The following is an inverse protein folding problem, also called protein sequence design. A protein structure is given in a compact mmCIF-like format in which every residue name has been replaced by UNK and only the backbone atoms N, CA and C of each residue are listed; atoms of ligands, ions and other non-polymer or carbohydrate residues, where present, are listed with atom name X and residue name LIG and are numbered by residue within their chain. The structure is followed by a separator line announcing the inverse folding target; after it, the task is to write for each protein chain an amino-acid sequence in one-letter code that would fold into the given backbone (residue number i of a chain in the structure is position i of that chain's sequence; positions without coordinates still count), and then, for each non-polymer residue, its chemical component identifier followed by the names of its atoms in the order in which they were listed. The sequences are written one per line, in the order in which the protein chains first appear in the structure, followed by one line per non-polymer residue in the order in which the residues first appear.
data_IF_064144389174
#
_entry.id   IF_064144389174
#
_cell.length_a   1.000
_cell.length_b   1.000
_cell.length_c   1.000
_cell.angle_alpha   90.00
_cell.angle_beta   90.00
_cell.angle_gamma   90.00
#
_symmetry.space_group_name_H-M   'P 1'
#
loop_
_entity.id
_entity.type
_entity.pdbx_description
1 polymer ?
#
# COMPACT_ATOMS: atom_id res chain seq x y z
N UNK A 1 22.56 -15.41 8.46
CA UNK A 1 22.27 -15.69 9.85
C UNK A 1 21.51 -14.40 10.05
N UNK A 2 19.96 -14.66 10.34
CA UNK A 2 19.79 -13.20 10.88
C UNK A 2 19.83 -13.30 12.66
N UNK A 3 20.77 -12.27 12.84
CA UNK A 3 20.86 -12.60 14.44
C UNK A 3 19.52 -11.87 15.35
N UNK A 4 19.45 -12.13 16.64
CA UNK A 4 17.59 -12.24 17.19
C UNK A 4 18.03 -10.78 17.72
N UNK A 5 19.12 -10.64 18.33
CA UNK A 5 19.18 -8.89 18.60
C UNK A 5 18.49 -8.25 17.45
N UNK A 6 18.66 -8.67 16.19
CA UNK A 6 18.67 -7.49 15.08
C UNK A 6 17.20 -7.50 15.09
N UNK A 7 16.79 -8.57 14.86
CA UNK A 7 14.90 -9.02 15.27
C UNK A 7 14.32 -8.18 16.31
N UNK A 8 15.13 -8.48 17.66
CA UNK A 8 14.59 -7.24 18.69
C UNK A 8 14.23 -6.45 19.14
N UNK A 9 15.43 -5.63 18.41
CA UNK A 9 15.62 -3.71 17.99
C UNK A 9 14.45 -3.67 16.88
N UNK A 10 14.46 -4.62 15.62
CA UNK A 10 13.65 -4.53 14.38
C UNK A 10 12.37 -4.54 14.91
N UNK A 11 12.08 -5.48 16.15
CA UNK A 11 10.42 -5.33 16.36
C UNK A 11 10.10 -4.60 17.09
N UNK A 12 11.14 -3.80 18.20
CA UNK A 12 10.93 -3.06 19.06
C UNK A 12 10.69 -1.74 18.76
N UNK A 13 11.65 -1.23 17.64
CA UNK A 13 11.33 0.55 16.97
C UNK A 13 9.95 0.32 15.97
N UNK A 14 9.72 -1.09 15.55
CA UNK A 14 8.28 -0.85 14.42
C UNK A 14 7.09 -1.60 15.05
N UNK A 15 7.58 -1.98 16.58
CA UNK A 15 5.98 -2.90 17.07
C UNK A 15 5.45 -1.59 17.61
N UNK A 16 5.18 -0.11 17.35
CA UNK A 16 4.63 1.10 18.62
C UNK A 16 3.87 1.29 16.76
N UNK A 17 4.18 1.31 16.20
CA UNK A 17 4.28 1.83 14.67
C UNK A 17 3.31 0.67 13.78
N UNK A 18 3.59 -0.43 14.05
CA UNK A 18 2.95 -1.81 13.21
C UNK A 18 1.68 -2.24 14.06
N UNK A 19 1.73 -2.48 15.39
CA UNK A 19 1.14 -2.96 16.45
C UNK A 19 -0.50 -2.40 16.31
N UNK A 20 -0.84 -0.82 16.49
CA UNK A 20 -1.96 -0.54 16.32
C UNK A 20 -2.61 -0.59 15.40
N UNK A 21 -1.79 -1.14 13.81
CA UNK A 21 -2.73 -0.64 12.34
C UNK A 21 -2.66 -2.46 12.46
N UNK A 22 -2.04 -3.37 12.75
CA UNK A 22 -2.18 -5.03 12.83
C UNK A 22 -3.66 -5.35 13.72
N UNK A 23 -4.08 -4.68 14.73
CA UNK A 23 -4.46 -4.86 15.81
C UNK A 23 -6.39 -4.27 14.87
N UNK A 24 -6.10 -3.26 14.80
CA UNK A 24 -7.06 -2.32 14.11
C UNK A 24 -7.67 -3.22 12.72
N UNK A 25 -6.72 -3.94 12.03
CA UNK A 25 -6.54 -5.17 11.28
C UNK A 25 -7.90 -6.43 11.52
N UNK A 26 -7.15 -6.71 12.41
CA UNK A 26 -7.56 -8.14 12.86
C UNK A 26 -8.64 -7.48 13.56
N UNK A 27 -8.82 -6.45 14.40
CA UNK A 27 -10.54 -6.12 14.97
C UNK A 27 -11.55 -6.27 13.88
N UNK A 28 -11.18 -5.36 12.83
CA UNK A 28 -11.86 -5.63 11.36
C UNK A 28 -12.31 -6.57 11.05
N UNK A 29 -11.03 -7.35 11.05
CA UNK A 29 -11.39 -8.99 10.33
C UNK A 29 -12.14 -10.13 10.66
N UNK A 30 -12.59 -9.62 12.73
CA UNK A 30 -13.26 -10.31 13.42
C UNK A 30 -14.37 -9.48 13.33
N UNK A 31 -14.69 -8.37 13.30
CA UNK A 31 -16.23 -7.61 13.22
C UNK A 31 -16.96 -8.07 11.64
N UNK A 32 -15.72 -7.72 10.69
CA UNK A 32 -16.84 -8.48 9.66
C UNK A 32 -17.56 -9.57 9.56
N UNK A 33 -17.32 -11.05 10.68
CA UNK A 33 -17.87 -12.12 11.06
C UNK A 33 -18.86 -11.90 11.73
N UNK A 34 -19.15 -10.82 12.62
CA UNK A 34 -20.31 -10.16 13.74
C UNK A 34 -21.37 -9.82 13.04
N UNK A 35 -21.08 -9.14 11.78
CA UNK A 35 -22.13 -8.16 11.41
C UNK A 35 -22.71 -9.70 10.66
N UNK A 36 -23.77 -10.29 11.11
CA UNK A 36 -24.22 -11.21 10.33
C UNK A 36 -25.77 -10.91 10.18
N UNK A 37 -25.58 -9.67 9.53
CA UNK A 37 -27.28 -9.24 9.73
C UNK A 37 -28.02 -9.00 8.19
N UNK A 38 -28.98 -9.79 8.06
CA UNK A 38 -29.42 -10.57 6.82
C UNK A 38 -29.68 -9.78 5.29
N UNK A 39 -28.93 -9.24 4.81
CA UNK A 39 -28.66 -8.59 3.95
C UNK A 39 -27.54 -8.68 2.84
N UNK A 40 -27.90 -10.03 2.23
CA UNK A 40 -26.93 -10.68 0.91
C UNK A 40 -25.61 -9.69 0.95
N UNK A 41 -24.49 -10.83 1.13
CA UNK A 41 -23.64 -10.78 0.74
C UNK A 41 -23.51 -10.81 -0.39
N UNK A 42 -23.77 -10.06 -1.50
CA UNK A 42 -23.08 -9.89 -3.10
C UNK A 42 -21.46 -10.00 -2.45
N UNK A 43 -20.91 -10.92 -3.45
CA UNK A 43 -19.46 -11.40 -3.68
C UNK A 43 -19.15 -9.66 -4.32
N UNK A 44 -17.93 -9.15 -3.13
CA UNK A 44 -17.45 -7.20 -3.89
C UNK A 44 -16.44 -7.83 -4.78
N UNK A 45 -17.41 -7.65 -6.21
CA UNK A 45 -16.65 -8.07 -7.51
C UNK A 45 -15.78 -7.00 -7.79
N UNK A 46 -14.51 -7.84 -8.08
CA UNK A 46 -13.27 -7.22 -7.50
C UNK A 46 -13.02 -6.41 -9.37
N UNK A 47 -13.42 -4.79 -9.08
CA UNK A 47 -13.38 -4.27 -10.31
C UNK A 47 -12.00 -4.62 -11.00
N UNK A 48 -12.10 -4.71 -12.78
CA UNK A 48 -11.18 -4.93 -13.72
C UNK A 48 -9.64 -4.37 -13.57
N UNK A 49 -9.73 -3.42 -13.30
CA UNK A 49 -8.34 -2.28 -12.95
C UNK A 49 -7.85 -3.09 -11.75
N UNK A 50 -8.33 -3.48 -10.60
CA UNK A 50 -7.56 -4.05 -9.43
C UNK A 50 -7.20 -5.48 -9.86
N UNK A 51 -7.42 -6.23 -10.74
CA UNK A 51 -7.39 -7.11 -10.93
C UNK A 51 -6.17 -7.39 -12.46
N UNK A 52 -6.27 -6.21 -13.22
CA UNK A 52 -5.12 -5.85 -13.94
C UNK A 52 -4.07 -5.48 -13.46
N UNK A 53 -4.24 -4.38 -12.33
CA UNK A 53 -3.10 -4.20 -11.36
C UNK A 53 -2.16 -5.51 -10.65
N UNK A 54 -3.42 -6.17 -10.06
CA UNK A 54 -2.54 -7.74 -9.01
C UNK A 54 -1.98 -8.70 -10.20
N UNK A 55 -2.85 -8.56 -11.35
CA UNK A 55 -2.44 -9.18 -12.51
C UNK A 55 -0.48 -8.96 -13.06
N UNK A 56 -0.33 -7.81 -12.73
CA UNK A 56 1.09 -6.68 -13.25
C UNK A 56 2.44 -7.42 -11.63
N UNK A 57 1.58 -7.21 -10.52
CA UNK A 57 2.43 -7.99 -9.78
C UNK A 57 2.99 -8.90 -9.49
N UNK A 58 1.81 -10.10 -10.14
CA UNK A 58 2.14 -11.46 -10.24
C UNK A 58 3.15 -11.55 -11.38
N UNK A 59 2.94 -11.20 -12.35
CA UNK A 59 3.56 -11.43 -13.56
C UNK A 59 4.71 -10.96 -13.09
N UNK A 60 5.66 -9.67 -12.37
CA UNK A 60 6.86 -9.14 -12.21
C UNK A 60 7.35 -9.98 -10.74
N UNK A 61 6.63 -10.62 -10.54
CA UNK A 61 6.85 -11.56 -9.08
C UNK A 61 7.21 -13.10 -9.95
N UNK A 62 6.36 -13.25 -10.48
CA UNK A 62 7.29 -14.56 -11.64
C UNK A 62 8.43 -14.59 -12.37
N UNK A 63 8.53 -13.22 -12.95
CA UNK A 63 9.71 -13.55 -13.74
C UNK A 63 10.97 -13.26 -12.24
N UNK A 64 10.66 -12.21 -11.64
CA UNK A 64 12.05 -12.22 -10.70
C UNK A 64 11.79 -13.69 -9.72
N UNK A 65 11.32 -14.72 -9.69
CA UNK A 65 11.15 -15.82 -8.77
C UNK A 65 11.82 -16.62 -10.05
N UNK A 66 11.39 -16.88 -11.75
CA UNK A 66 12.09 -17.02 -12.79
C UNK A 66 13.54 -17.26 -13.01
N UNK A 67 13.76 -15.54 -12.84
CA UNK A 67 15.34 -15.36 -12.85
C UNK A 67 16.10 -15.71 -11.62
N UNK A 68 15.57 -16.29 -10.22
CA UNK A 68 16.28 -16.73 -9.51
C UNK A 68 16.58 -18.35 -9.61
N UNK A 69 15.04 -18.64 -10.18
CA UNK A 69 15.55 -19.94 -10.27
C UNK A 69 16.29 -20.59 -11.84
N UNK A 70 16.48 -19.56 -13.05
CA UNK A 70 16.76 -19.78 -13.66
C UNK A 70 18.65 -19.81 -13.27
N UNK A 71 18.58 -19.03 -12.04
CA UNK A 71 20.03 -18.63 -11.26
C UNK A 71 20.73 -19.74 -11.10
N UNK A 72 19.65 -20.33 -10.00
CA UNK A 72 19.74 -21.73 -9.34
C UNK A 72 19.67 -23.04 -9.95
N UNK A 73 19.28 -22.95 -11.03
CA UNK A 73 19.30 -23.98 -11.80
C UNK A 73 20.22 -23.95 -12.41
N UNK A 74 21.34 -23.45 -12.89
CA UNK A 74 22.85 -23.27 -13.39
C UNK A 74 22.96 -24.36 -12.51
N UNK A 75 23.61 -25.62 -13.42
CA UNK A 75 24.64 -26.53 -13.30
C UNK A 75 25.69 -25.63 -13.67
N UNK A 76 26.91 -25.61 -12.71
CA UNK A 76 28.14 -25.19 -12.45
C UNK A 76 28.96 -25.52 -14.09
N UNK A 77 28.42 -26.69 -14.40
CA UNK A 77 29.27 -27.12 -15.86
C UNK A 77 28.38 -26.63 -17.37
N UNK A 78 27.21 -26.29 -17.07
CA UNK A 78 26.06 -25.50 -18.07
C UNK A 78 26.83 -24.18 -18.94
N UNK A 79 26.18 -24.72 -19.91
CA UNK A 79 26.57 -23.62 -21.32
C UNK A 79 26.37 -22.10 -20.98
N UNK A 80 25.68 -21.98 -19.58
CA UNK A 80 25.10 -20.43 -19.33
C UNK A 80 25.83 -19.97 -17.59
N UNK A 81 26.69 -21.27 -17.10
CA UNK A 81 27.49 -20.32 -16.10
C UNK A 81 29.15 -19.59 -16.96
N UNK A 82 29.23 -18.52 -16.37
CA UNK A 82 30.47 -17.87 -16.89
C UNK A 82 31.57 -17.90 -16.00
N UNK A 83 31.01 -18.21 -15.08
CA UNK A 83 32.46 -18.16 -14.16
C UNK A 83 33.66 -19.43 -13.99
N UNK A 84 34.64 -19.12 -14.73
CA UNK A 84 36.02 -20.07 -15.00
C UNK A 84 35.98 -20.72 -13.76
N UNK A 85 36.25 -20.04 -12.66
CA UNK A 85 36.43 -21.05 -11.36
C UNK A 85 35.64 -21.48 -11.00
N UNK A 86 34.14 -21.25 -10.81
CA UNK A 86 33.42 -22.13 -10.79
C UNK A 86 32.74 -23.85 -12.15
N UNK A 87 32.87 -23.26 -12.86
CA UNK A 87 33.26 -24.62 -13.86
C UNK A 87 34.12 -25.11 -14.00
N UNK A 88 35.63 -24.78 -13.60
CA UNK A 88 36.21 -25.91 -13.49
C UNK A 88 36.69 -26.19 -11.81
N UNK A 89 35.78 -25.60 -11.13
CA UNK A 89 35.50 -26.27 -9.81
C UNK A 89 36.92 -25.80 -8.66
N UNK A 90 37.93 -24.71 -9.89
CA UNK A 90 39.23 -25.17 -9.09
C UNK A 90 39.15 -23.83 -7.71
N UNK A 91 40.39 -23.84 -6.94
CA UNK A 91 40.05 -22.36 -5.42
C UNK A 91 40.80 -21.05 -6.99
N UNK A 92 40.21 -20.36 -6.23
CA UNK A 92 40.88 -18.99 -6.89
C UNK A 92 42.11 -18.48 -6.74
N UNK A 93 42.97 -19.47 -6.22
CA UNK A 93 44.32 -18.87 -6.19
C UNK A 93 45.30 -20.23 -6.91
N UNK A 94 44.64 -20.46 -7.94
CA UNK A 94 45.34 -21.69 -8.86
C UNK A 94 45.42 -21.27 -9.71
N UNK A 95 47.04 -21.40 -10.59
CA UNK A 95 47.51 -20.63 -11.52
C UNK A 95 47.50 -20.75 -12.52
N UNK A 96 46.86 -19.52 -13.75
CA UNK A 96 46.22 -19.55 -14.52
C UNK A 96 46.26 -20.24 -15.98
N UNK A 97 47.55 -20.86 -16.01
CA UNK A 97 47.95 -22.25 -16.67
C UNK A 97 47.48 -23.33 -17.10
N UNK A 98 47.01 -23.93 -14.96
CA UNK A 98 46.45 -24.80 -14.95
C UNK A 98 45.01 -24.64 -14.63
N UNK A 99 43.83 -23.62 -14.80
CA UNK A 99 42.80 -22.87 -14.95
C UNK A 99 42.48 -23.34 -16.71
N UNK A 100 43.68 -22.76 -17.38
CA UNK A 100 43.68 -22.65 -18.62
C UNK A 100 43.20 -24.19 -19.21
N UNK A 101 44.69 -24.84 -19.20
CA UNK A 101 44.86 -26.70 -19.00
C UNK A 101 43.30 -27.81 -18.84
N UNK A 102 42.29 -26.96 -17.82
CA UNK A 102 41.49 -27.54 -17.62
C UNK A 102 40.16 -27.20 -18.41
N UNK A 103 39.96 -25.83 -18.54
CA UNK A 103 39.03 -25.47 -19.29
C UNK A 103 39.49 -25.79 -21.25
N UNK A 104 40.33 -25.81 -21.20
CA UNK A 104 40.95 -27.01 -22.60
C UNK A 104 40.08 -27.77 -22.84
N UNK A 105 40.04 -28.85 -21.59
CA UNK A 105 40.16 -30.25 -21.51
C UNK A 105 38.44 -30.27 -21.76
N UNK A 106 37.96 -29.36 -20.82
CA UNK A 106 36.46 -29.40 -20.81
C UNK A 106 36.26 -28.63 -22.14
N UNK A 107 36.73 -28.19 -23.63
CA UNK A 107 36.66 -28.30 -24.52
C UNK A 107 35.58 -26.31 -24.47
N UNK A 108 35.93 -25.84 -23.43
CA UNK A 108 35.26 -24.15 -22.97
C UNK A 108 36.63 -23.28 -23.31
N UNK A 109 37.87 -23.36 -24.09
CA UNK A 109 38.94 -22.50 -24.52
C UNK A 109 38.05 -21.42 -25.49
N UNK A 110 38.09 -20.62 -25.48
CA UNK A 110 37.54 -19.63 -26.01
C UNK A 110 38.02 -18.34 -26.35
N UNK A 111 38.21 -17.31 -27.43
CA UNK A 111 39.18 -16.53 -27.69
C UNK A 111 38.83 -15.03 -26.50
N UNK A 112 37.47 -15.21 -25.85
CA UNK A 112 37.17 -14.40 -24.51
C UNK A 112 37.38 -15.58 -23.28
N UNK A 113 37.54 -16.72 -23.25
CA UNK A 113 38.25 -17.11 -21.69
C UNK A 113 39.92 -16.66 -22.14
N UNK A 114 40.66 -16.80 -22.81
CA UNK A 114 41.84 -16.40 -23.01
C UNK A 114 42.51 -15.38 -22.72
N UNK A 115 41.55 -14.12 -23.48
CA UNK A 115 41.60 -12.88 -22.87
C UNK A 115 41.49 -12.57 -21.59
N UNK A 116 40.81 -13.19 -20.68
CA UNK A 116 40.22 -13.24 -19.34
C UNK A 116 41.21 -13.50 -18.43
N UNK A 117 41.42 -14.81 -18.94
CA UNK A 117 42.78 -15.48 -18.31
C UNK A 117 44.33 -14.43 -17.89
N UNK A 118 44.12 -13.74 -19.14
CA UNK A 118 45.55 -12.37 -19.85
C UNK A 118 45.43 -11.24 -17.78
N UNK A 119 43.83 -11.22 -17.66
CA UNK A 119 43.56 -10.30 -16.89
C UNK A 119 44.02 -10.83 -15.53
N UNK A 120 43.42 -12.19 -15.35
CA UNK A 120 43.78 -12.96 -14.10
C UNK A 120 45.23 -13.66 -13.71
N UNK A 121 45.98 -12.79 -13.79
CA UNK A 121 47.50 -12.92 -13.88
C UNK A 121 47.46 -12.83 -12.14
N UNK A 122 47.13 -11.85 -11.19
CA UNK A 122 47.36 -11.56 -10.16
C UNK A 122 46.37 -12.14 -9.40
N UNK A 123 46.68 -12.83 -7.75
CA UNK A 123 45.87 -12.85 -6.62
C UNK A 123 44.62 -11.59 -6.53
N UNK A 124 45.48 -10.80 -6.77
CA UNK A 124 44.16 -9.41 -6.44
C UNK A 124 43.38 -9.00 -7.51
N UNK A 125 43.33 -9.43 -8.96
CA UNK A 125 42.63 -9.61 -10.08
C UNK A 125 41.85 -10.94 -9.83
N UNK A 126 42.28 -11.83 -9.43
CA UNK A 126 41.09 -13.32 -9.21
C UNK A 126 40.21 -12.88 -8.15
N UNK A 127 40.51 -12.09 -6.88
CA UNK A 127 39.73 -11.70 -5.75
C UNK A 127 38.58 -10.63 -6.51
N UNK A 128 39.16 -10.02 -6.99
CA UNK A 128 38.00 -9.08 -8.05
C UNK A 128 37.06 -9.69 -8.60
N UNK A 129 37.47 -11.06 -9.67
CA UNK A 129 36.82 -11.44 -10.20
C UNK A 129 35.80 -12.44 -9.44
N UNK A 130 36.38 -12.80 -8.46
CA UNK A 130 35.04 -13.70 -7.56
C UNK A 130 34.35 -13.05 -6.99
N UNK A 131 34.22 -11.57 -7.25
CA UNK A 131 33.50 -10.19 -6.43
C UNK A 131 32.78 -9.62 -7.42
N UNK A 132 32.99 -9.52 -8.76
CA UNK A 132 32.48 -9.09 -9.97
C UNK A 132 32.13 -9.91 -10.97
N UNK A 133 32.66 -10.43 -10.94
CA UNK A 133 33.05 -12.07 -11.97
C UNK A 133 33.15 -10.73 -13.53
N UNK A 134 32.56 -11.15 -14.50
CA UNK A 134 32.84 -10.90 -16.22
C UNK A 134 33.21 -9.33 -16.23
N UNK A 135 32.75 -7.98 -15.09
CA UNK A 135 33.25 -6.67 -15.15
C UNK A 135 34.79 -7.02 -14.96
N UNK A 136 35.65 -7.34 -15.35
CA UNK A 136 36.48 -7.55 -14.96
C UNK A 136 37.74 -7.59 -16.85
N UNK A 137 36.37 -8.20 -17.59
CA UNK A 137 36.87 -8.20 -18.85
C UNK A 137 35.78 -7.27 -19.70
N UNK A 138 34.65 -7.05 -19.41
CA UNK A 138 33.98 -5.91 -19.95
C UNK A 138 33.99 -4.05 -19.70
N UNK A 139 34.24 -4.14 -18.06
CA UNK A 139 35.18 -2.66 -18.10
C UNK A 139 35.94 -2.11 -18.86
N UNK A 140 35.91 -1.55 -19.53
CA UNK A 140 37.47 -0.76 -20.43
C UNK A 140 38.16 0.16 -19.16
N UNK A 141 37.29 0.72 -18.30
CA UNK A 141 37.90 2.32 -17.69
C UNK A 141 38.25 1.40 -16.39
N UNK A 142 37.84 0.21 -15.89
CA UNK A 142 38.05 -0.38 -14.41
C UNK A 142 39.47 -0.26 -14.43
N UNK A 143 39.95 -0.21 -13.41
CA UNK A 143 41.27 -0.48 -12.58
C UNK A 143 41.62 -1.36 -11.37
N UNK A 144 42.13 -2.63 -11.67
CA UNK A 144 42.87 -3.61 -10.30
C UNK A 144 43.10 -2.76 -9.07
N UNK A 145 43.42 -1.98 -9.12
CA UNK A 145 44.12 -0.55 -8.56
C UNK A 145 43.10 -0.19 -7.66
N UNK A 146 42.12 0.58 -8.34
CA UNK A 146 40.96 0.94 -7.56
C UNK A 146 39.38 0.18 -7.83
N UNK A 147 39.05 -0.76 -6.75
CA UNK A 147 38.05 -1.46 -6.66
C UNK A 147 37.27 -0.80 -6.71
N UNK A 148 36.86 0.27 -6.64
CA UNK A 148 35.80 1.36 -6.56
C UNK A 148 35.18 1.30 -8.20
N UNK A 149 35.98 1.16 -9.33
CA UNK A 149 35.78 1.43 -10.85
C UNK A 149 34.78 0.23 -10.36
N UNK A 150 35.25 -0.64 -10.52
CA UNK A 150 34.09 -2.37 -10.64
C UNK A 150 32.80 -1.96 -9.96
N UNK A 151 32.89 -1.24 -8.29
CA UNK A 151 31.09 -1.17 -7.83
C UNK A 151 30.53 -0.32 -8.67
N UNK A 152 31.18 1.12 -9.00
CA UNK A 152 30.81 1.73 -10.22
C UNK A 152 29.86 1.44 -11.43
N UNK A 153 31.04 0.84 -11.57
CA UNK A 153 30.02 -0.18 -12.88
C UNK A 153 29.46 -1.03 -12.94
N UNK A 154 29.07 -2.15 -11.60
CA UNK A 154 27.88 -3.21 -11.82
C UNK A 154 26.69 -2.41 -11.02
N UNK A 155 27.05 -1.12 -10.36
CA UNK A 155 25.51 -0.79 -9.55
C UNK A 155 24.40 -0.34 -10.69
N UNK A 156 24.41 0.37 -11.50
CA UNK A 156 23.42 -0.22 -12.24
C UNK A 156 22.78 -1.18 -13.21
N UNK A 157 23.11 -2.18 -13.14
CA UNK A 157 22.88 -3.52 -13.17
C UNK A 157 22.22 -4.27 -11.68
N UNK A 158 22.19 -4.00 -10.98
CA UNK A 158 21.97 -3.56 -9.58
C UNK A 158 20.40 -3.45 -9.11
N UNK A 159 20.87 -1.88 -9.47
CA UNK A 159 20.34 -0.70 -9.24
C UNK A 159 18.77 -0.57 -10.20
N UNK A 160 19.19 -1.02 -11.26
CA UNK A 160 17.78 -0.85 -12.55
C UNK A 160 16.35 -1.53 -12.05
N UNK A 161 16.67 -2.64 -11.90
CA UNK A 161 14.91 -3.08 -11.45
C UNK A 161 14.27 -2.61 -10.56
N UNK A 162 15.11 -1.71 -9.02
CA UNK A 162 14.18 -0.38 -8.47
C UNK A 162 13.42 -0.09 -8.79
N UNK A 163 14.41 0.71 -9.93
CA UNK A 163 13.41 2.03 -10.43
C UNK A 163 12.68 1.13 -11.79
N UNK A 164 13.00 0.32 -12.04
CA UNK A 164 11.67 -0.01 -13.04
C UNK A 164 10.60 -0.49 -12.25
N UNK A 165 10.57 -0.87 -11.02
CA UNK A 165 9.81 -1.48 -9.77
C UNK A 165 8.72 0.02 -9.38
N UNK A 166 9.66 0.76 -8.91
CA UNK A 166 8.91 2.12 -8.40
C UNK A 166 8.21 2.45 -9.60
N UNK A 167 9.00 2.36 -10.58
CA UNK A 167 8.27 3.05 -12.26
C UNK A 167 6.37 1.73 -12.02
N UNK A 168 6.79 0.80 -12.20
CA UNK A 168 5.48 -0.12 -11.66
C UNK A 168 4.55 0.44 -11.25
N UNK A 169 4.97 0.41 -9.50
CA UNK A 169 4.29 0.96 -8.55
C UNK A 169 3.64 2.34 -9.07
N UNK A 170 4.40 3.24 -9.68
CA UNK A 170 4.06 4.57 -9.54
C UNK A 170 2.51 4.76 -11.01
N UNK A 171 2.84 4.17 -11.95
CA UNK A 171 1.72 3.28 -12.87
C UNK A 171 0.44 2.72 -12.36
N UNK A 172 1.25 1.69 -11.26
CA UNK A 172 -0.27 1.14 -10.75
C UNK A 172 -1.37 1.80 -9.94
N UNK A 173 0.00 2.63 -8.90
CA UNK A 173 -0.82 3.35 -8.33
C UNK A 173 -1.60 4.44 -8.93
N UNK A 174 -1.81 5.57 -10.06
CA UNK A 174 -1.87 6.09 -10.73
C UNK A 174 -3.46 6.24 -11.08
N UNK A 175 -3.73 4.89 -11.34
CA UNK A 175 -4.97 4.18 -12.32
C UNK A 175 -6.06 4.29 -10.94
N UNK A 176 -4.96 3.65 -9.85
CA UNK A 176 -6.09 2.95 -8.79
C UNK A 176 -6.23 4.43 -7.21
N UNK A 177 -7.56 4.88 -7.36
CA UNK A 177 -7.55 5.92 -6.41
C UNK A 177 -7.38 5.61 -4.89
N UNK A 178 -7.65 4.62 -4.55
CA UNK A 178 -7.87 4.17 -3.09
C UNK A 178 -6.21 3.27 -2.96
N UNK A 179 -5.23 2.79 -4.15
CA UNK A 179 -4.30 2.81 -3.66
C UNK A 179 -3.08 4.16 -3.76
N UNK A 180 -3.47 5.67 -3.58
CA UNK A 180 -2.99 6.48 -3.53
C UNK A 180 -1.88 6.32 -2.10
N UNK A 181 -2.99 5.95 -1.29
CA UNK A 181 -2.10 5.96 0.26
C UNK A 181 -0.99 4.81 0.30
N UNK A 182 -1.09 3.91 -0.83
CA UNK A 182 0.17 3.21 -0.49
C UNK A 182 1.23 3.23 -1.32
N UNK A 183 1.30 4.41 -2.39
CA UNK A 183 2.58 4.99 -2.70
C UNK A 183 4.06 4.89 -2.57
N UNK A 184 3.39 6.49 -1.32
CA UNK A 184 4.29 6.32 -0.73
C UNK A 184 5.35 5.57 0.34
N UNK A 185 4.65 4.67 1.38
CA UNK A 185 5.39 4.04 1.48
C UNK A 185 5.58 2.40 1.13
N UNK A 186 5.13 2.25 0.10
CA UNK A 186 6.14 0.60 -0.88
C UNK A 186 6.91 1.59 -1.76
N UNK A 187 7.44 3.08 -2.13
CA UNK A 187 7.95 3.16 -2.50
C UNK A 187 9.54 3.43 -1.35
N UNK A 188 9.01 4.01 -0.37
CA UNK A 188 9.81 4.03 0.74
C UNK A 188 11.08 2.62 1.41
N UNK A 189 9.67 1.92 1.49
CA UNK A 189 10.35 0.54 1.44
C UNK A 189 10.97 -0.34 0.28
N UNK A 190 11.05 -0.02 -1.20
CA UNK A 190 12.45 0.01 -2.04
C UNK A 190 13.09 0.29 -1.88
N UNK A 191 12.95 1.73 -1.86
CA UNK A 191 14.18 2.64 -1.49
C UNK A 191 14.68 1.87 -0.25
N UNK A 192 14.78 1.12 0.50
CA UNK A 192 15.84 1.16 1.51
C UNK A 192 16.08 -0.15 1.16
N UNK A 193 15.46 -1.10 0.29
CA UNK A 193 15.91 -2.52 -0.22
C UNK A 193 17.24 -2.09 -1.17
N UNK A 194 16.85 -0.89 -1.85
CA UNK A 194 17.85 -0.31 -2.93
C UNK A 194 19.14 0.05 -2.34
N UNK A 195 18.95 0.52 -1.08
CA UNK A 195 20.11 1.18 -0.43
C UNK A 195 20.99 -0.04 0.78
N UNK A 196 20.04 -1.20 1.20
CA UNK A 196 20.47 -2.25 1.51
C UNK A 196 21.24 -3.26 0.40
N UNK A 197 20.71 -3.25 -0.80
CA UNK A 197 21.79 -4.08 -1.93
C UNK A 197 23.08 -3.05 -1.78
N UNK A 198 22.51 -1.52 -1.75
CA UNK A 198 24.11 -0.56 -2.38
C UNK A 198 25.33 -0.51 -0.95
N UNK A 199 24.89 -0.97 0.28
CA UNK A 199 25.25 -0.72 1.54
C UNK A 199 25.97 -2.42 1.37
N UNK A 200 25.50 -3.65 1.19
CA UNK A 200 26.27 -4.61 0.90
C UNK A 200 27.55 -4.67 0.16
N UNK A 201 27.28 -3.86 -1.09
CA UNK A 201 28.00 -4.04 -2.12
C UNK A 201 29.84 -3.22 -1.74
N UNK A 202 28.97 -1.72 -1.34
CA UNK A 202 30.23 -1.02 -0.97
C UNK A 202 31.04 -1.52 0.28
N UNK A 203 30.58 -2.34 1.33
CA UNK A 203 30.87 -2.68 2.18
C UNK A 203 31.92 -4.20 1.66
N UNK A 204 31.36 -4.82 1.05
CA UNK A 204 32.13 -5.62 0.78
C UNK A 204 34.21 -5.57 0.53
N UNK A 205 34.58 -6.33 1.01
CA UNK A 205 36.30 -6.29 1.03
C UNK A 205 36.17 -7.34 -0.28
N UNK A 206 37.06 -6.95 -1.33
CA UNK A 206 37.84 -8.05 -2.22
C UNK A 206 38.25 -9.38 -1.63
N UNK A 207 39.62 -8.75 -0.35
CA UNK A 207 40.84 -9.29 -0.48
C UNK A 207 40.17 -10.37 0.90
N UNK A 208 39.19 -9.92 1.09
CA UNK A 208 38.70 -11.06 2.01
C UNK A 208 38.50 -13.15 1.48
N UNK A 209 38.30 -13.35 -0.11
CA UNK A 209 38.69 -13.86 -1.07
C UNK A 209 39.91 -14.67 -1.02
N UNK A 210 40.92 -13.60 -0.56
CA UNK A 210 42.04 -14.23 -0.63
C UNK A 210 42.91 -14.84 0.18
N UNK A 211 42.25 -14.37 1.67
CA UNK A 211 42.62 -14.93 3.06
C UNK A 211 41.75 -15.95 3.46
N UNK A 212 40.88 -16.40 2.63
CA UNK A 212 40.29 -17.40 2.70
C UNK A 212 40.71 -18.93 2.47
N UNK A 213 41.44 -19.88 2.95
CA UNK A 213 41.92 -21.45 2.53
C UNK A 213 40.76 -22.28 1.67
N UNK A 214 40.56 -22.17 0.60
CA UNK A 214 39.96 -23.37 0.04
C UNK A 214 38.23 -23.05 -0.57
N UNK A 215 37.80 -23.85 -1.50
CA UNK A 215 36.73 -23.54 -2.11
C UNK A 215 35.43 -23.19 -1.63
N UNK A 216 34.65 -23.76 -0.58
CA UNK A 216 33.71 -23.25 0.54
C UNK A 216 33.50 -21.96 0.52
N UNK A 217 34.79 -21.33 0.69
CA UNK A 217 34.34 -19.96 1.53
C UNK A 217 34.73 -18.59 0.17
N UNK A 218 35.14 -19.05 -0.75
CA UNK A 218 35.41 -17.79 -1.72
C UNK A 218 33.98 -17.67 -1.78
N UNK A 219 33.41 -16.05 -1.75
CA UNK A 219 32.09 -15.13 -1.66
C UNK A 219 32.18 -14.98 -3.64
N UNK A 220 30.89 -15.32 -3.79
CA UNK A 220 30.52 -14.55 -5.37
C UNK A 220 29.37 -13.42 -4.77
N UNK A 221 30.17 -12.32 -5.06
CA UNK A 221 29.42 -11.29 -4.24
C UNK A 221 28.14 -10.83 -5.25
N UNK A 222 28.96 -10.85 -6.72
CA UNK A 222 27.82 -9.72 -7.85
C UNK A 222 26.40 -11.09 -7.50
N UNK A 223 27.19 -11.95 -7.86
CA UNK A 223 25.72 -13.56 -7.76
C UNK A 223 25.22 -13.16 -6.37
N UNK A 224 25.25 -13.78 -5.59
CA UNK A 224 24.88 -12.91 -4.07
C UNK A 224 23.76 -12.02 -4.32
N UNK A 225 24.35 -10.88 -4.52
CA UNK A 225 23.82 -9.88 -5.21
C UNK A 225 22.43 -9.49 -5.37
N UNK A 226 22.67 -9.92 -7.21
CA UNK A 226 21.60 -10.29 -8.33
C UNK A 226 20.51 -11.36 -7.44
N UNK A 227 20.98 -12.46 -6.82
CA UNK A 227 20.20 -13.10 -6.15
C UNK A 227 19.39 -12.03 -5.43
N UNK A 228 19.91 -11.74 -4.27
CA UNK A 228 19.54 -11.06 -2.81
C UNK A 228 18.06 -10.13 -3.51
N UNK A 229 18.53 -9.34 -4.70
CA UNK A 229 17.93 -8.15 -5.35
C UNK A 229 16.44 -9.09 -5.98
N UNK A 230 16.63 -9.98 -6.35
CA UNK A 230 15.00 -10.62 -7.62
C UNK A 230 14.80 -11.29 -6.07
N UNK A 231 14.94 -11.65 -5.48
CA UNK A 231 13.94 -12.26 -4.18
C UNK A 231 13.50 -11.18 -3.15
N UNK A 232 13.80 -10.18 -2.55
CA UNK A 232 13.24 -8.64 -2.34
C UNK A 232 12.25 -8.46 -2.94
N UNK A 233 12.47 -7.77 -4.83
CA UNK A 233 11.60 -7.35 -5.39
C UNK A 233 10.73 -8.34 -5.48
N UNK A 234 10.63 -9.89 -5.84
CA UNK A 234 9.75 -10.48 -5.70
C UNK A 234 8.64 -11.13 -4.77
N UNK A 235 9.05 -11.15 -3.63
CA UNK A 235 8.44 -11.06 -2.30
C UNK A 235 7.48 -9.63 -1.74
N UNK A 236 8.30 -8.59 -2.70
CA UNK A 236 7.74 -6.98 -2.02
C UNK A 236 6.19 -7.60 -3.22
N UNK A 237 6.80 -7.65 -4.59
CA UNK A 237 5.71 -7.63 -5.81
C UNK A 237 4.55 -8.66 -5.11
N UNK A 238 4.78 -10.07 -4.31
CA UNK A 238 3.54 -10.62 -3.74
C UNK A 238 2.74 -9.96 -2.57
N UNK A 239 3.55 -9.46 -1.85
CA UNK A 239 2.80 -8.43 -0.90
C UNK A 239 1.85 -7.57 -1.17
N UNK A 240 2.59 -6.56 -2.51
CA UNK A 240 2.05 -5.69 -3.02
C UNK A 240 0.37 -6.37 -3.74
N UNK A 241 0.49 -7.06 -5.00
CA UNK A 241 -0.58 -7.92 -5.00
C UNK A 241 -1.55 -8.54 -4.07
N UNK A 242 -1.00 -8.56 -2.58
CA UNK A 242 -2.15 -9.04 -1.49
C UNK A 242 -2.99 -7.92 -1.04
N UNK A 243 -2.04 -6.74 -0.73
CA UNK A 243 -2.96 -5.47 -0.21
C UNK A 243 -3.45 -5.03 -1.11
N UNK A 244 -3.32 -5.14 -2.97
CA UNK A 244 -4.53 -4.55 -3.48
C UNK A 244 -5.52 -5.35 -3.53
N UNK A 245 -4.90 -6.48 -3.49
CA UNK A 245 -6.74 -7.67 -3.41
C UNK A 245 -7.29 -7.05 -2.41
N UNK A 246 -6.69 -6.97 -1.12
CA UNK A 246 -7.84 -6.71 0.20
C UNK A 246 -7.98 -5.03 0.42
N UNK A 247 -7.76 -3.97 -1.01
CA UNK A 247 -7.99 -2.63 -0.69
C UNK A 247 -8.94 -3.06 -1.71
N UNK A 248 -8.78 -3.67 -2.86
CA UNK A 248 -9.81 -3.75 -3.84
C UNK A 248 -10.85 -4.43 -3.50
N UNK A 249 -11.38 -5.32 -2.58
CA UNK A 249 -11.96 -6.14 -2.26
C UNK A 249 -13.16 -5.24 -0.86
N UNK A 250 -12.33 -4.18 -0.93
CA UNK A 250 -13.41 -2.75 0.38
C UNK A 250 -12.47 -3.77 2.19
N UNK A 251 -11.99 -5.05 2.01
CA UNK A 251 -11.26 -5.64 3.07
C UNK A 251 -10.05 -4.71 4.03
N UNK A 252 -9.58 -3.82 3.03
CA UNK A 252 -8.69 -2.87 3.74
C UNK A 252 -9.33 -1.78 3.30
N UNK A 253 -9.85 -0.90 4.30
CA UNK A 253 -10.15 1.05 3.90
C UNK A 253 -8.92 1.35 4.64
N UNK A 254 -7.60 1.64 3.35
CA UNK A 254 -6.82 2.56 3.68
C UNK A 254 -7.50 3.80 4.47
N UNK A 255 -8.05 3.98 5.23
CA UNK A 255 -8.08 4.98 6.09
C UNK A 255 -6.61 6.05 5.94
N UNK A 256 -6.80 7.54 5.34
CA UNK A 256 -6.29 8.50 5.06
C UNK A 256 -4.94 8.86 6.23
N UNK A 257 -5.07 7.89 7.15
CA UNK A 257 -4.41 7.94 8.46
C UNK A 257 -2.94 8.40 8.33
N UNK A 258 -2.17 8.02 7.28
CA UNK A 258 -0.62 8.61 6.87
C UNK A 258 -0.46 9.97 5.97
N UNK A 259 -2.03 10.36 5.48
CA UNK A 259 -1.68 11.50 4.74
C UNK A 259 -2.33 13.01 5.63
N UNK A 260 -2.40 12.26 6.56
CA UNK A 260 -3.47 12.93 8.17
C UNK A 260 -3.02 14.09 8.02
N UNK A 261 -1.82 14.90 8.39
CA UNK A 261 -1.63 16.09 8.56
C UNK A 261 -2.20 17.39 7.11
N UNK A 262 -2.26 16.54 6.56
CA UNK A 262 -2.90 17.93 5.39
C UNK A 262 -4.43 17.32 4.93
N UNK A 263 -4.90 16.00 4.81
CA UNK A 263 -6.17 16.12 4.13
C UNK A 263 -7.07 16.05 5.38
N UNK A 264 -6.71 16.11 6.61
CA UNK A 264 -7.98 16.07 7.73
C UNK A 264 -8.21 17.45 7.77
N UNK A 265 -7.49 18.94 7.76
CA UNK A 265 -8.29 20.28 7.28
C UNK A 265 -8.87 20.18 6.17
N UNK A 266 -8.72 19.44 5.14
CA UNK A 266 -9.44 19.82 3.88
C UNK A 266 -10.80 19.28 4.19
N UNK A 267 -11.08 17.60 4.54
CA UNK A 267 -11.78 17.21 5.20
C UNK A 267 -13.09 17.78 5.69
N UNK A 268 -12.28 18.01 6.60
CA UNK A 268 -13.09 18.66 8.04
C UNK A 268 -13.82 20.23 7.73
N UNK A 269 -12.48 21.10 6.82
CA UNK A 269 -13.02 22.14 5.89
C UNK A 269 -14.28 22.13 4.97
N UNK A 270 -14.32 20.88 4.05
CA UNK A 270 -15.23 20.86 3.55
C UNK A 270 -16.74 20.37 4.08
N UNK A 271 -16.78 19.35 4.94
CA UNK A 271 -18.08 18.91 6.16
C UNK A 271 -18.10 20.48 6.45
N UNK A 272 -17.85 21.11 7.01
CA UNK A 272 -18.00 22.21 7.95
C UNK A 272 -18.67 23.12 6.87
N UNK A 273 -18.28 23.68 5.52
CA UNK A 273 -18.28 24.06 4.62
C UNK A 273 -20.01 23.72 4.01
N UNK A 274 -20.26 22.25 3.99
CA UNK A 274 -21.11 21.43 3.85
C UNK A 274 -22.14 22.17 5.40
N UNK A 275 -21.88 22.21 5.95
CA UNK A 275 -22.88 22.20 7.09
C UNK A 275 -23.08 23.81 7.08
N UNK A 276 -22.07 24.48 7.07
CA UNK A 276 -21.93 26.32 6.60
C UNK A 276 -23.64 26.22 5.81
N UNK A 277 -23.21 25.47 4.88
CA UNK A 277 -24.63 26.07 3.27
C UNK A 277 -25.46 26.05 4.16
N UNK A 278 -25.72 24.13 4.46
CA UNK A 278 -26.79 24.15 5.45
C UNK A 278 -27.78 24.64 6.14
N UNK A 279 -26.77 25.46 7.56
CA UNK A 279 -26.87 26.05 8.00
C UNK A 279 -27.68 27.39 7.63
N UNK A 280 -27.14 28.20 6.88
CA UNK A 280 -27.26 29.33 5.56
C UNK A 280 -28.94 28.68 5.48
N UNK A 281 -28.89 27.85 4.69
CA UNK A 281 -30.17 27.55 4.22
C UNK A 281 -31.34 27.35 4.80
N UNK A 282 -31.38 27.17 5.90
CA UNK A 282 -32.10 27.15 7.17
C UNK A 282 -32.32 28.18 7.91
N UNK A 283 -31.06 29.16 8.16
CA UNK A 283 -30.94 30.50 8.73
C UNK A 283 -32.04 31.47 7.61
N UNK A 284 -31.72 31.22 6.58
CA UNK A 284 -32.81 32.32 5.25
C UNK A 284 -34.16 31.87 5.65
N UNK A 285 -34.53 30.53 5.32
CA UNK A 285 -35.61 30.40 5.57
C UNK A 285 -36.65 30.44 6.93
N UNK A 286 -35.76 30.49 8.08
CA UNK A 286 -36.29 30.82 9.26
C UNK A 286 -36.25 32.31 9.32
N UNK A 287 -35.40 33.49 8.70
CA UNK A 287 -35.69 35.09 8.67
C UNK A 287 -36.71 34.75 7.36
N UNK A 288 -37.04 34.08 6.56
CA UNK A 288 -37.84 34.60 5.46
C UNK A 288 -39.48 34.23 5.96
N UNK A 289 -39.57 33.07 6.71
CA UNK A 289 -40.43 32.82 7.44
C UNK A 289 -41.41 33.94 8.91
N UNK A 290 -40.06 34.44 9.56
CA UNK A 290 -39.87 35.43 10.41
C UNK A 290 -40.65 36.70 9.80
N UNK A 291 -40.01 37.20 8.95
CA UNK A 291 -40.51 38.18 8.13
C UNK A 291 -41.93 38.15 7.63
N UNK A 292 -42.60 37.03 7.03
CA UNK A 292 -43.42 36.70 6.70
C UNK A 292 -44.60 36.78 7.95
N UNK A 293 -44.49 36.12 8.82
CA UNK A 293 -45.29 36.14 10.07
C UNK A 293 -45.59 37.81 10.79
N UNK A 294 -44.32 38.42 10.37
CA UNK A 294 -44.00 39.72 11.45
C UNK A 294 -45.08 40.95 10.17
N UNK A 295 -45.02 40.62 9.17
CA UNK A 295 -46.28 41.54 8.07
C UNK A 295 -47.63 40.60 8.26
N UNK A 296 -47.33 39.35 8.34
CA UNK A 296 -49.19 38.91 8.93
C UNK A 296 -49.85 39.55 10.30
N UNK A 297 -48.56 39.71 11.25
CA UNK A 297 -49.15 40.27 12.53
C UNK A 297 -49.60 41.60 12.41
N UNK A 298 -48.59 42.26 11.63
CA UNK A 298 -48.62 43.82 11.73
C UNK A 298 -49.93 44.30 10.73
N UNK A 299 -49.76 43.21 9.70
CA UNK A 299 -51.51 44.02 8.94
C UNK A 299 -52.89 43.32 9.64
N UNK A 300 -53.34 44.23 9.97
CA UNK A 300 -55.22 43.98 10.33
C UNK A 300 -55.63 43.24 9.24
N UNK A 301 -55.58 43.62 7.61
CA UNK A 301 -56.19 42.59 6.32
C UNK A 301 -56.13 41.13 6.55
N UNK A 302 -54.81 40.58 6.82
CA UNK A 302 -53.78 39.59 6.60
C UNK A 302 -54.15 38.94 7.53
N UNK A 303 -53.85 39.57 9.41
CA UNK A 303 -54.56 38.86 10.34
C UNK A 303 -55.72 38.20 10.45
N UNK A 304 -56.75 38.96 9.68
CA UNK A 304 -58.54 38.70 9.82
C UNK A 304 -58.11 37.34 8.31
N UNK A 305 -57.26 36.92 7.48
CA UNK A 305 -57.41 35.96 6.74
C UNK A 305 -56.25 34.83 7.47
N UNK A 306 -55.65 35.05 8.14
CA UNK A 306 -55.41 34.41 8.76
C UNK A 306 -55.94 33.56 9.71
N UNK A 307 -56.70 34.03 10.41
CA UNK A 307 -57.82 33.81 11.39
C UNK A 307 -58.81 32.97 10.67
N UNK A 308 -59.10 33.56 9.61
CA UNK A 308 -60.44 32.78 9.09
C UNK A 308 -60.16 31.25 8.35
N UNK A 309 -58.58 31.35 7.78
CA UNK A 309 -58.24 30.05 7.52
C UNK A 309 -58.15 29.07 8.37
N UNK A 310 -57.60 29.43 9.75
CA UNK A 310 -57.77 28.37 10.97
C UNK A 310 -58.73 27.90 11.23
N UNK A 311 -60.04 29.29 11.15
CA UNK A 311 -61.32 28.59 11.78
C UNK A 311 -61.87 27.91 10.41
N UNK A 312 -61.58 28.10 9.42
CA UNK A 312 -62.10 26.96 8.37
C UNK A 312 -61.44 25.48 8.62
N UNK A 313 -60.49 25.57 8.89
CA UNK A 313 -59.34 24.51 8.75
C UNK A 313 -59.69 23.33 10.23
N UNK A 314 -60.13 24.14 11.06
CA UNK A 314 -60.63 23.73 12.50
C UNK A 314 -62.07 23.00 12.39
N UNK A 315 -62.90 24.20 11.03
CA UNK A 315 -64.08 23.64 10.86
C UNK A 315 -64.11 22.25 9.79
N UNK A 316 -63.66 22.27 8.85
CA UNK A 316 -63.27 21.43 8.53
C UNK A 316 -62.99 19.85 8.81
N UNK A 317 -62.00 20.04 10.05
CA UNK A 317 -61.06 19.22 10.80
C UNK A 317 -62.35 18.67 11.55
N UNK A 318 -63.08 19.62 12.74
CA UNK A 318 -64.15 18.94 12.79
C UNK A 318 -65.39 18.19 12.14
N UNK A 319 -65.62 18.76 11.02
CA UNK A 319 -66.24 17.71 10.42
C UNK A 319 -65.80 16.63 9.79
N UNK A 320 -64.52 16.55 9.40
CA UNK A 320 -63.74 15.16 9.70
C UNK A 320 -63.94 14.38 10.42
N UNK A 321 -63.86 14.88 11.65
CA UNK A 321 -63.89 14.27 13.03
C UNK A 321 -64.92 13.63 13.56
N UNK A 322 -66.20 14.71 12.88
CA UNK A 322 -67.33 14.08 13.38
C UNK A 322 -68.03 12.79 12.45
N UNK A 323 -67.34 12.51 11.60
CA UNK A 323 -68.00 11.21 10.51
C UNK A 323 -67.48 10.23 11.20
N UNK A 324 -68.57 9.22 11.22
CA UNK A 324 -68.42 7.88 12.04
C UNK A 324 -67.76 6.94 11.46
N UNK A 325 -67.69 7.22 10.21
CA UNK A 325 -66.19 6.34 9.36
C UNK A 325 -64.98 6.67 10.33
N UNK A 326 -64.83 8.30 10.13
CA UNK A 326 -63.35 8.21 10.46
C UNK A 326 -63.20 8.43 12.52
N UNK A 327 -64.30 8.55 13.09
CA UNK A 327 -64.35 7.67 14.20
C UNK A 327 -64.27 6.35 14.53
N UNK A 328 -64.68 5.51 13.80
CA UNK A 328 -64.69 4.41 13.91
C UNK A 328 -63.12 3.88 13.73
N UNK A 329 -62.75 4.51 12.55
CA UNK A 329 -60.88 4.33 12.42
C UNK A 329 -59.83 4.93 13.05
N UNK A 330 -60.48 5.84 13.73
CA UNK A 330 -59.28 6.59 14.91
C UNK A 330 -59.32 6.29 15.86
N UNK A 331 -60.81 5.25 16.59
CA UNK A 331 -60.78 4.50 17.57
C UNK A 331 -60.17 2.91 17.14
N UNK A 332 -60.34 2.47 16.01
CA UNK A 332 -59.88 1.32 15.70
C UNK A 332 -58.34 1.39 15.55
N UNK A 333 -57.63 2.84 14.99
CA UNK A 333 -56.37 3.08 15.42
C UNK A 333 -55.57 3.50 16.71
N UNK A 334 -56.62 3.39 17.45
CA UNK A 334 -56.20 3.86 18.77
C UNK A 334 -55.94 2.65 19.65
N UNK A 335 -56.90 1.65 19.25
CA UNK A 335 -56.62 0.10 19.94
C UNK A 335 -55.79 -0.78 19.45
N UNK A 336 -55.42 -0.54 17.97
CA UNK A 336 -54.08 -0.65 17.53
C UNK A 336 -53.01 -0.48 17.70
N UNK A 337 -52.53 -0.89 19.35
CA UNK A 337 -51.40 -0.62 19.86
C UNK A 337 -50.66 0.22 18.92
N UNK A 338 -50.39 1.50 20.04
CA UNK A 338 -49.02 2.45 19.79
C UNK A 338 -49.29 4.14 19.45
N UNK A 339 -50.53 4.29 19.57
CA UNK A 339 -50.79 5.69 19.50
C UNK A 339 -49.79 6.65 20.61
N UNK A 340 -50.43 6.05 21.81
CA UNK A 340 -49.89 7.20 23.34
C UNK A 340 -48.48 6.71 23.38
N UNK A 341 -47.60 5.36 22.83
CA UNK A 341 -46.04 5.28 22.65
C UNK A 341 -45.52 6.17 20.91
N UNK A 342 -46.96 6.37 20.37
CA UNK A 342 -45.93 7.32 19.21
C UNK A 342 -46.50 9.15 19.79
N UNK A 343 -47.12 9.43 20.49
CA UNK A 343 -47.60 10.72 20.61
C UNK A 343 -46.38 11.10 21.54
N UNK A 344 -45.91 10.21 22.39
CA UNK A 344 -45.21 10.39 23.48
C UNK A 344 -43.75 10.70 23.04
N UNK A 345 -43.43 9.32 21.59
CA UNK A 345 -42.00 9.63 20.74
C UNK A 345 -41.62 10.81 20.33
N UNK A 346 -42.83 11.12 19.39
CA UNK A 346 -42.84 12.36 18.73
C UNK A 346 -42.98 13.71 19.71
N UNK A 347 -43.66 13.71 21.40
CA UNK A 347 -43.25 14.40 22.09
C UNK A 347 -41.53 14.75 22.22
N UNK A 348 -41.17 13.42 22.63
CA UNK A 348 -39.61 13.60 22.87
C UNK A 348 -38.67 14.05 21.54
N UNK A 349 -39.17 13.38 20.84
CA UNK A 349 -38.08 14.36 19.28
C UNK A 349 -38.58 15.60 19.47
N UNK A 350 -39.82 16.18 19.48
CA UNK A 350 -39.69 17.81 19.29
C UNK A 350 -38.90 18.17 20.79
N UNK A 351 -39.01 17.69 21.79
CA UNK A 351 -38.19 18.41 22.96
C UNK A 351 -36.90 17.84 22.68
N UNK A 352 -36.02 17.64 22.31
CA UNK A 352 -34.88 16.96 21.88
C UNK A 352 -34.18 18.15 20.94
N UNK A 353 -35.21 18.19 19.95
CA UNK A 353 -34.70 19.45 18.92
C UNK A 353 -34.97 21.00 19.59
N UNK A 354 -35.94 20.88 20.09
CA UNK A 354 -35.96 22.41 20.57
C UNK A 354 -34.98 22.46 21.85
N UNK A 355 -34.50 21.13 22.49
CA UNK A 355 -33.49 21.21 23.91
C UNK A 355 -31.94 21.53 22.87
N UNK A 356 -31.59 21.33 21.94
CA UNK A 356 -30.44 21.58 21.13
C UNK A 356 -30.22 22.99 20.95
N UNK A 357 -31.40 23.29 20.98
CA UNK A 357 -31.04 25.46 20.44
C UNK A 357 -31.31 25.83 21.72
N UNK A 358 -30.94 25.16 22.83
CA UNK A 358 -30.65 25.82 24.36
C UNK A 358 -29.32 25.33 25.29
N UNK A 359 -28.08 24.75 23.89
CA UNK A 359 -26.59 24.79 24.23
C UNK A 359 -26.16 26.73 24.34
N UNK A 360 -26.62 27.25 25.29
CA UNK A 360 -25.54 28.32 25.72
C UNK A 360 -24.29 27.63 26.03
N UNK A 361 -23.82 28.32 24.70
CA UNK A 361 -22.77 29.10 24.98
C UNK A 361 -22.30 29.56 25.99
N UNK A 362 -21.47 29.00 26.87
CA UNK A 362 -20.60 29.55 28.01
C UNK A 362 -19.67 30.41 27.79
N UNK A 363 -19.71 31.77 27.24
CA UNK A 363 -18.00 32.39 26.72
C UNK A 363 -17.15 32.53 28.02
#
# INVERSE_FOLDING_TARGET
MVNIAALQTLVTVLAPFLLPQIIGFIQRFRQGRQAGDDNQTRPVSLSGTYMTIIFVFFLAAICHLAHVAVFMARDPQSSFNNNIFQITGLPILTPTETVAAILARLGRDTEYTEFLLTKLASPKARAIYAAFGDAIAECSWCSIANDNSYRLYVLPTLLWPFFAQIGIIGGSTSVGKKLNGVRVPTTVVLVIGMVYVVWRLLKFDPSANINTRGRVMTQWLLDDLLKQRDEILATFDIVLAGITWLVGTNRWVLDDGAATFVSEHETITRNFLQLERRLDEVLQKERSAGLVRGTIINDDHLRSHQSRFWEDRANEEKKLLENEAVKAALNEARQVDGYDRLKDEAGRYSEAIIGVSKIKVKV
#
